data_IF_194680951167
#
_entry.id   IF_194680951167
#
_cell.length_a   1.000
_cell.length_b   1.000
_cell.length_c   1.000
_cell.angle_alpha   90.00
_cell.angle_beta   90.00
_cell.angle_gamma   90.00
#
_symmetry.space_group_name_H-M   'P 1'
#
loop_
_entity.id
_entity.type
_entity.pdbx_description
1 polymer ?
#
# COMPACT_ATOMS: atom_id res chain seq x y z
N UNK A 1 21.31 -8.56 -15.61
CA UNK A 1 22.13 -8.47 -14.77
C UNK A 1 22.36 -6.94 -14.29
N UNK A 2 21.55 -5.76 -15.95
CA UNK A 2 21.72 -4.41 -15.34
C UNK A 2 20.56 -4.57 -14.75
N UNK A 3 19.34 -5.02 -14.83
CA UNK A 3 18.22 -4.66 -13.84
C UNK A 3 18.15 -5.12 -12.25
N UNK A 4 18.89 -5.78 -12.04
CA UNK A 4 19.51 -6.77 -10.99
C UNK A 4 20.30 -5.01 -9.91
N UNK A 5 21.23 -4.34 -10.97
CA UNK A 5 22.29 -3.27 -10.18
C UNK A 5 21.74 -2.26 -10.07
N UNK A 6 20.77 -1.65 -11.50
CA UNK A 6 19.71 -1.16 -11.27
C UNK A 6 18.67 -0.82 -9.75
N UNK A 7 17.82 -2.34 -9.26
CA UNK A 7 16.95 -2.86 -8.40
C UNK A 7 18.26 -2.17 -7.20
N UNK A 8 19.08 -3.19 -6.81
CA UNK A 8 20.19 -2.88 -5.80
C UNK A 8 20.35 -1.44 -5.33
N UNK A 9 20.60 -1.07 -6.19
CA UNK A 9 20.87 0.66 -6.34
C UNK A 9 19.86 1.70 -5.72
N UNK A 10 18.60 1.53 -6.22
CA UNK A 10 17.47 1.56 -6.11
C UNK A 10 17.05 1.32 -4.47
N UNK A 11 17.40 0.18 -4.22
CA UNK A 11 16.98 -0.07 -2.68
C UNK A 11 17.96 0.21 -1.37
N UNK A 12 19.08 0.87 -2.02
CA UNK A 12 20.32 1.62 -1.52
C UNK A 12 21.48 0.28 -0.65
N UNK A 13 21.56 -0.81 -1.35
CA UNK A 13 22.45 -1.75 -1.37
C UNK A 13 23.60 -1.32 -2.13
N UNK A 14 23.48 -0.54 -3.12
CA UNK A 14 24.85 -0.08 -3.97
C UNK A 14 25.00 1.72 -3.39
N UNK A 15 26.03 1.95 -3.37
CA UNK A 15 26.15 3.37 -3.35
C UNK A 15 25.94 4.29 -4.83
N UNK A 16 26.66 3.38 -6.02
CA UNK A 16 26.81 3.97 -6.92
C UNK A 16 25.53 3.27 -7.84
N UNK A 17 24.97 4.37 -9.12
CA UNK A 17 24.42 3.76 -9.98
C UNK A 17 25.15 2.95 -11.04
N UNK A 18 24.17 1.63 -11.17
CA UNK A 18 24.99 0.89 -12.37
C UNK A 18 23.67 0.16 -13.29
N UNK A 19 24.04 -0.13 -14.45
CA UNK A 19 22.94 -0.96 -15.28
C UNK A 19 23.47 -1.66 -16.06
N UNK A 20 24.90 -2.89 -15.28
CA UNK A 20 25.54 -3.39 -15.77
C UNK A 20 26.62 -3.10 -16.59
N UNK A 21 26.78 -3.55 -17.89
CA UNK A 21 27.20 -2.97 -19.09
C UNK A 21 26.91 -2.06 -19.73
N UNK A 22 25.64 -2.13 -19.51
CA UNK A 22 24.69 -0.79 -20.53
C UNK A 22 24.91 1.10 -20.01
N UNK A 23 25.54 1.98 -20.95
CA UNK A 23 25.60 3.16 -20.52
C UNK A 23 25.32 3.95 -19.95
N UNK A 24 25.02 4.81 -19.32
CA UNK A 24 24.05 5.51 -18.36
C UNK A 24 24.37 7.15 -18.60
N UNK A 25 23.72 8.13 -19.06
CA UNK A 25 23.57 9.38 -19.21
C UNK A 25 23.78 9.77 -17.79
N UNK A 26 24.46 11.03 -17.37
CA UNK A 26 24.23 11.63 -16.30
C UNK A 26 22.73 12.18 -15.79
N UNK A 27 21.62 12.29 -16.81
CA UNK A 27 20.63 12.66 -16.63
C UNK A 27 19.81 11.72 -16.06
N UNK A 28 20.27 10.28 -16.63
CA UNK A 28 19.30 9.11 -16.22
C UNK A 28 19.36 8.96 -15.00
N UNK A 29 20.92 8.46 -14.51
CA UNK A 29 21.74 8.39 -13.12
C UNK A 29 20.95 9.71 -11.99
N UNK A 30 20.65 10.80 -12.65
CA UNK A 30 19.97 11.64 -11.82
C UNK A 30 18.82 11.09 -11.23
N UNK A 31 17.95 10.50 -12.46
CA UNK A 31 16.85 10.44 -11.92
C UNK A 31 16.77 9.01 -11.51
N UNK A 32 17.50 8.46 -11.40
CA UNK A 32 17.43 7.16 -10.72
C UNK A 32 18.10 6.90 -9.40
N UNK A 33 18.75 8.11 -9.13
CA UNK A 33 19.31 8.77 -7.97
C UNK A 33 17.50 9.47 -6.85
N UNK A 34 16.77 10.17 -8.01
CA UNK A 34 15.48 10.44 -7.46
C UNK A 34 14.49 9.34 -7.29
N UNK A 35 14.57 8.42 -7.92
CA UNK A 35 13.61 6.88 -7.60
C UNK A 35 14.22 6.57 -6.25
N UNK A 36 15.65 6.58 -6.50
CA UNK A 36 15.77 5.92 -5.10
C UNK A 36 15.68 6.38 -4.05
N UNK A 37 15.56 8.19 -3.85
CA UNK A 37 15.21 8.82 -2.74
C UNK A 37 13.63 8.27 -2.42
N UNK A 38 12.83 7.90 -3.27
CA UNK A 38 11.47 7.51 -2.96
C UNK A 38 11.48 6.28 -2.40
N UNK A 39 12.11 5.08 -3.02
CA UNK A 39 11.88 4.16 -2.66
C UNK A 39 13.04 3.64 -0.92
N UNK A 40 13.87 4.92 -0.64
CA UNK A 40 14.30 4.83 0.72
C UNK A 40 13.26 5.56 1.71
N UNK A 41 12.22 6.60 1.03
CA UNK A 41 11.34 6.64 2.21
C UNK A 41 9.94 6.05 2.40
N UNK A 42 9.79 5.20 1.26
CA UNK A 42 8.50 4.48 1.38
C UNK A 42 9.17 3.17 1.88
N UNK A 43 10.39 2.35 2.02
CA UNK A 43 10.81 1.74 3.11
C UNK A 43 11.02 2.22 4.67
N UNK A 44 11.04 3.69 4.76
CA UNK A 44 11.34 4.51 6.03
C UNK A 44 10.09 4.41 6.90
N UNK A 45 8.53 5.01 5.75
CA UNK A 45 7.31 4.78 6.47
C UNK A 45 6.84 3.19 6.67
N UNK A 46 7.40 2.46 6.07
CA UNK A 46 7.09 1.35 6.09
C UNK A 46 7.61 0.55 7.89
N UNK A 47 9.11 0.61 8.09
CA UNK A 47 9.27 0.58 9.34
C UNK A 47 8.73 1.75 10.45
N UNK A 48 8.03 3.03 10.02
CA UNK A 48 7.20 3.76 10.91
C UNK A 48 6.66 3.00 11.60
N UNK A 49 5.76 3.08 10.09
CA UNK A 49 4.37 2.14 10.11
C UNK A 49 4.23 1.28 11.13
N UNK A 50 5.32 0.22 10.41
CA UNK A 50 5.11 -1.35 11.37
C UNK A 50 5.68 -0.68 13.09
N UNK A 51 6.65 -0.14 13.34
CA UNK A 51 6.72 0.03 14.69
C UNK A 51 5.28 0.79 15.78
N UNK A 52 4.98 1.92 14.61
CA UNK A 52 3.80 2.86 15.66
C UNK A 52 2.69 1.70 15.62
N UNK A 53 2.22 0.60 14.54
CA UNK A 53 1.21 -0.34 14.89
C UNK A 53 1.75 -1.39 15.92
N UNK A 54 2.93 -1.54 16.40
CA UNK A 54 3.41 -2.30 17.10
C UNK A 54 2.94 -2.01 18.48
N UNK A 55 3.63 -0.65 18.73
CA UNK A 55 3.45 0.52 20.03
C UNK A 55 1.91 0.35 20.71
N UNK A 56 1.34 0.75 19.68
CA UNK A 56 -0.34 1.08 19.57
C UNK A 56 -0.97 -0.47 19.99
N UNK A 57 -0.52 -1.49 19.30
CA UNK A 57 -1.21 -2.71 19.87
C UNK A 57 -0.62 -3.52 20.86
N UNK A 58 0.47 -2.85 21.78
CA UNK A 58 0.98 -3.23 22.64
C UNK A 58 0.56 -2.56 24.02
N UNK A 59 0.26 -0.90 23.57
CA UNK A 59 -0.11 -0.37 24.90
C UNK A 59 -1.44 -0.74 24.96
N UNK A 60 -2.34 -1.00 23.82
CA UNK A 60 -3.83 -1.25 23.32
C UNK A 60 -4.15 -2.57 24.40
N UNK A 61 -3.29 -3.99 24.49
CA UNK A 61 -3.25 -4.78 25.27
C UNK A 61 -3.04 -4.88 26.99
N UNK A 62 -2.29 -3.75 27.22
CA UNK A 62 -1.64 -3.18 28.50
C UNK A 62 -2.75 -2.39 29.12
N UNK A 63 -3.23 -1.18 28.38
CA UNK A 63 -4.64 -0.63 29.18
C UNK A 63 -5.62 -0.95 28.60
N UNK A 64 -6.34 -2.46 28.45
CA UNK A 64 -6.67 -3.02 28.07
C UNK A 64 -8.27 -2.02 27.21
N UNK A 65 -7.36 -1.12 26.37
CA UNK A 65 -7.90 -0.07 25.52
C UNK A 65 -8.95 -0.82 24.52
N UNK A 66 -10.30 -0.61 24.60
CA UNK A 66 -11.20 -1.09 23.83
C UNK A 66 -11.31 0.16 22.48
N UNK A 67 -10.92 -0.11 21.09
CA UNK A 67 -11.42 0.94 20.16
C UNK A 67 -12.70 1.53 19.93
N UNK A 68 -12.48 2.28 19.62
CA UNK A 68 -13.92 2.95 18.81
C UNK A 68 -14.66 2.34 17.95
N UNK A 69 -15.82 1.75 18.09
CA UNK A 69 -16.64 1.13 16.79
C UNK A 69 -17.43 2.07 16.45
N UNK A 70 -17.52 2.82 15.70
CA UNK A 70 -18.46 3.65 14.99
C UNK A 70 -19.57 2.52 14.24
N UNK A 71 -20.73 2.39 13.98
CA UNK A 71 -21.45 1.76 13.26
C UNK A 71 -21.18 0.14 13.15
N UNK A 72 -20.85 0.06 14.46
CA UNK A 72 -20.31 -1.49 14.94
C UNK A 72 -18.96 -2.03 14.37
N UNK A 73 -18.24 -1.44 13.55
CA UNK A 73 -16.74 -1.76 12.61
C UNK A 73 -15.50 -0.94 13.34
N UNK A 74 -14.71 -1.36 13.26
CA UNK A 74 -13.62 -1.32 13.86
C UNK A 74 -12.58 -0.17 13.34
N UNK A 75 -11.25 0.25 13.69
CA UNK A 75 -10.84 1.15 12.55
C UNK A 75 -10.15 0.47 11.86
N UNK A 76 -10.02 -1.01 11.88
CA UNK A 76 -9.03 -1.51 11.05
C UNK A 76 -10.10 -1.39 9.19
N UNK A 77 -11.22 -1.59 9.61
CA UNK A 77 -12.36 -1.37 8.77
C UNK A 77 -12.39 -0.18 7.81
N UNK A 78 -12.93 0.78 8.55
CA UNK A 78 -12.76 2.30 8.02
C UNK A 78 -11.53 2.61 7.29
N UNK A 79 -10.27 2.35 7.52
CA UNK A 79 -9.19 2.44 7.48
C UNK A 79 -8.98 1.57 6.05
N UNK A 80 -9.22 0.50 5.89
CA UNK A 80 -9.54 -0.84 4.67
C UNK A 80 -10.50 -0.22 3.87
N UNK A 81 -11.70 0.56 4.02
CA UNK A 81 -12.67 1.05 2.96
C UNK A 81 -12.49 2.33 2.39
N UNK A 82 -11.73 3.25 3.45
CA UNK A 82 -11.37 4.45 2.88
C UNK A 82 -10.10 4.47 1.71
N UNK A 83 -8.88 3.55 2.38
CA UNK A 83 -8.18 2.94 1.34
C UNK A 83 -8.47 2.24 0.01
N UNK A 84 -9.09 1.32 -0.03
CA UNK A 84 -10.02 0.50 -1.15
C UNK A 84 -10.49 1.72 -2.05
N UNK A 85 -11.30 2.37 -1.44
CA UNK A 85 -12.09 3.30 -2.57
C UNK A 85 -11.31 4.60 -2.84
N UNK A 86 -9.83 5.27 -2.44
CA UNK A 86 -9.42 5.55 -3.19
C UNK A 86 -8.72 5.46 -3.96
N UNK A 87 -7.99 3.98 -3.57
CA UNK A 87 -7.07 3.31 -4.83
C UNK A 87 -7.68 2.52 -5.85
N UNK A 88 -8.83 2.38 -5.73
CA UNK A 88 -10.06 1.73 -6.90
C UNK A 88 -10.19 3.08 -7.92
N UNK A 89 -10.21 3.99 -6.92
CA UNK A 89 -10.74 5.57 -7.88
C UNK A 89 -9.28 5.96 -8.53
N UNK A 90 -8.21 5.96 -8.11
CA UNK A 90 -6.64 6.61 -8.62
C UNK A 90 -6.61 5.66 -9.92
N UNK A 91 -6.83 3.91 -9.57
CA UNK A 91 -6.77 2.67 -10.20
C UNK A 91 -7.12 3.02 -11.70
N UNK A 92 -8.93 3.04 -11.62
CA UNK A 92 -9.78 3.09 -11.97
C UNK A 92 -9.18 4.22 -13.46
N UNK A 93 -9.14 5.49 -12.67
CA UNK A 93 -8.59 7.07 -13.41
C UNK A 93 -7.37 6.79 -14.32
N UNK A 94 -6.63 5.67 -13.58
CA UNK A 94 -4.69 5.44 -14.53
C UNK A 94 -5.72 4.00 -15.57
N UNK A 95 -6.39 3.61 -15.28
CA UNK A 95 -6.39 2.58 -16.39
C UNK A 95 -7.89 2.91 -17.69
N UNK A 96 -7.81 4.32 -17.70
CA UNK A 96 -8.34 5.04 -18.70
C UNK A 96 -7.61 5.46 -19.36
N UNK A 97 -6.29 5.87 -19.15
CA UNK A 97 -5.36 6.60 -19.93
C UNK A 97 -3.96 6.33 -19.08
N UNK A 98 -3.07 5.34 -19.05
CA UNK A 98 -2.21 4.92 -18.51
C UNK A 98 -0.80 5.67 -18.77
N UNK A 99 -0.84 5.98 -20.03
CA UNK A 99 0.18 7.20 -20.33
C UNK A 99 -0.41 8.48 -19.26
N UNK A 100 -1.17 9.53 -19.75
CA UNK A 100 -1.56 10.49 -19.11
C UNK A 100 -0.83 10.20 -17.40
N UNK A 101 -1.91 8.82 -17.05
CA UNK A 101 -1.75 8.73 -15.46
C UNK A 101 0.04 8.81 -14.88
N UNK A 102 0.90 8.16 -15.74
CA UNK A 102 2.37 7.83 -15.67
C UNK A 102 2.84 9.24 -15.67
N UNK A 103 2.61 10.49 -16.75
CA UNK A 103 3.21 11.41 -16.64
C UNK A 103 2.85 12.60 -15.55
N UNK A 104 1.80 12.21 -15.36
CA UNK A 104 0.86 13.09 -13.58
C UNK A 104 1.99 12.49 -12.62
N UNK A 105 2.13 10.96 -12.36
CA UNK A 105 3.11 10.73 -11.87
C UNK A 105 4.25 11.17 -11.60
N UNK A 106 5.04 11.68 -12.55
CA UNK A 106 6.45 11.94 -12.52
C UNK A 106 6.19 13.30 -12.46
N UNK A 107 5.41 14.33 -12.32
CA UNK A 107 4.89 15.29 -12.43
C UNK A 107 5.11 15.88 -10.93
N UNK A 108 4.43 14.72 -10.55
CA UNK A 108 4.26 14.75 -9.10
C UNK A 108 4.97 14.54 -8.08
N UNK A 109 5.93 13.42 -8.79
CA UNK A 109 6.70 13.15 -7.38
C UNK A 109 8.48 13.93 -7.96
N UNK A 110 8.79 14.18 -8.77
CA UNK A 110 9.67 14.70 -9.53
C UNK A 110 9.39 16.53 -10.42
N UNK A 111 9.12 17.31 -9.35
CA UNK A 111 8.61 18.79 -10.08
C UNK A 111 9.55 19.39 -10.43
N UNK A 112 9.38 19.74 -11.98
CA UNK A 112 10.27 21.03 -12.68
C UNK A 112 11.41 20.11 -13.34
N UNK A 113 11.30 18.70 -13.36
CA UNK A 113 12.43 17.79 -13.68
C UNK A 113 11.83 17.49 -14.80
N UNK A 114 13.02 16.81 -16.05
CA UNK A 114 12.65 16.32 -17.44
C UNK A 114 13.56 15.04 -17.57
N UNK A 115 14.02 14.65 -16.50
CA UNK A 115 15.33 13.75 -16.66
C UNK A 115 14.64 12.08 -16.85
N UNK A 116 13.58 12.18 -16.23
CA UNK A 116 12.60 10.75 -16.17
C UNK A 116 12.44 10.55 -17.72
N UNK A 117 12.53 11.76 -18.99
CA UNK A 117 12.29 11.19 -20.13
C UNK A 117 13.58 10.93 -21.08
N UNK A 118 13.67 9.51 -21.01
CA UNK A 118 15.12 8.46 -21.22
C UNK A 118 14.58 8.74 -22.67
N UNK A 119 16.31 8.66 -23.64
CA UNK A 119 16.66 8.52 -24.80
C UNK A 119 17.58 6.79 -24.64
N UNK A 120 16.66 6.62 -25.80
CA UNK A 120 17.01 4.94 -25.18
C UNK A 120 18.85 4.87 -26.26
N UNK A 121 19.16 5.54 -26.76
CA UNK A 121 19.92 5.73 -27.47
C UNK A 121 21.78 6.28 -26.05
N UNK A 122 20.93 6.87 -25.48
CA UNK A 122 22.15 7.27 -24.21
C UNK A 122 21.60 6.19 -22.70
N UNK A 123 20.34 5.99 -22.87
CA UNK A 123 20.17 5.33 -21.51
C UNK A 123 19.41 3.86 -21.66
N UNK A 124 19.69 3.16 -22.89
CA UNK A 124 19.16 1.54 -23.22
C UNK A 124 18.33 0.90 -22.28
N UNK A 125 18.68 1.22 -20.53
CA UNK A 125 18.28 0.36 -19.90
C UNK A 125 16.71 0.74 -19.83
N UNK A 126 16.42 1.69 -20.32
CA UNK A 126 15.07 2.06 -20.64
C UNK A 126 13.98 1.36 -21.51
N UNK A 127 15.22 0.38 -22.20
CA UNK A 127 14.22 -0.98 -23.03
C UNK A 127 13.68 -1.59 -22.28
N UNK A 128 14.39 -2.68 -21.04
CA UNK A 128 14.07 -2.80 -19.74
C UNK A 128 12.93 -2.65 -19.23
N UNK A 129 12.52 -1.37 -19.47
CA UNK A 129 11.47 -0.87 -18.59
C UNK A 129 10.51 -0.42 -19.20
N UNK A 130 9.76 -0.56 -20.18
CA UNK A 130 8.56 -0.75 -21.23
C UNK A 130 7.42 0.03 -20.58
N UNK A 131 6.51 0.53 -20.93
CA UNK A 131 5.32 1.33 -20.46
C UNK A 131 4.90 -0.07 -19.68
N UNK A 132 3.92 -0.88 -20.62
CA UNK A 132 3.49 -2.46 -20.08
C UNK A 132 4.29 -2.84 -18.72
N UNK A 133 6.02 -3.00 -18.68
CA UNK A 133 6.45 -3.33 -17.12
C UNK A 133 5.60 -2.36 -16.18
N UNK A 134 5.58 -1.20 -16.13
CA UNK A 134 4.91 0.02 -15.15
C UNK A 134 3.53 -0.10 -14.92
N UNK A 135 3.07 -0.37 -15.74
CA UNK A 135 1.46 -0.92 -16.24
C UNK A 135 0.82 -2.52 -15.41
N UNK A 136 2.15 -3.08 -15.21
CA UNK A 136 1.72 -4.48 -14.98
C UNK A 136 2.27 -4.09 -13.39
N UNK A 137 3.33 -3.72 -13.31
CA UNK A 137 3.39 -3.60 -11.52
C UNK A 137 2.47 -2.82 -10.84
N UNK A 138 1.86 -1.62 -11.48
CA UNK A 138 0.31 -0.32 -10.73
C UNK A 138 -0.54 -1.63 -10.61
N UNK A 139 -0.89 -2.86 -11.98
CA UNK A 139 -2.00 -3.28 -11.36
C UNK A 139 -1.67 -4.01 -10.72
N UNK A 140 -0.10 -5.29 -10.52
CA UNK A 140 0.06 -6.31 -9.34
C UNK A 140 -0.29 -5.25 -7.85
N UNK A 141 0.14 -4.25 -7.73
CA UNK A 141 0.01 -3.18 -6.07
C UNK A 141 -1.44 -3.44 -6.07
N UNK A 142 -2.21 -2.56 -6.79
CA UNK A 142 -4.05 -2.11 -7.14
C UNK A 142 -4.51 -3.67 -6.01
N UNK A 143 -4.13 -4.51 -7.28
CA UNK A 143 -4.47 -5.84 -6.56
C UNK A 143 -4.00 -6.41 -5.56
N UNK A 144 -3.01 -6.31 -4.89
CA UNK A 144 -2.88 -6.86 -3.52
C UNK A 144 -2.99 -5.60 -2.43
N UNK A 145 -3.43 -4.63 -2.68
CA UNK A 145 -3.85 -3.46 -2.05
C UNK A 145 -5.77 -4.09 -1.43
N UNK A 146 -6.55 -4.40 -2.38
CA UNK A 146 -7.31 -4.36 -2.74
C UNK A 146 -7.89 -5.85 -2.05
N UNK A 147 -6.84 -6.93 -2.28
CA UNK A 147 -6.94 -8.11 -1.81
C UNK A 147 -6.84 -7.64 -0.10
N UNK A 148 -6.04 -7.28 0.43
CA UNK A 148 -5.75 -7.26 2.05
C UNK A 148 -6.94 -6.44 2.68
N UNK A 149 -6.84 -5.37 1.87
CA UNK A 149 -8.35 -3.99 1.95
C UNK A 149 -9.39 -5.33 2.42
N UNK A 150 -9.99 -6.44 0.86
CA UNK A 150 -11.10 -7.20 1.68
C UNK A 150 -10.78 -7.91 2.53
N UNK A 151 -9.72 -8.44 3.15
CA UNK A 151 -9.51 -9.78 3.91
C UNK A 151 -9.54 -8.66 5.48
N UNK A 152 -9.51 -7.37 5.71
CA UNK A 152 -9.48 -6.56 6.93
C UNK A 152 -10.96 -6.39 6.97
N UNK A 153 -11.71 -6.38 6.27
CA UNK A 153 -12.90 -5.96 5.83
C UNK A 153 -13.59 -7.21 6.27
N UNK A 154 -13.54 -8.17 5.90
CA UNK A 154 -13.89 -9.71 5.67
C UNK A 154 -13.89 -10.59 7.25
N UNK A 155 -12.43 -9.97 7.59
CA UNK A 155 -12.28 -10.00 9.09
C UNK A 155 -13.05 -9.57 10.22
N UNK A 156 -13.40 -8.55 9.75
CA UNK A 156 -14.20 -7.39 10.87
C UNK A 156 -15.66 -7.90 10.72
N UNK A 157 -16.05 -8.16 9.82
CA UNK A 157 -17.76 -9.02 9.57
C UNK A 157 -17.62 -9.68 10.07
N UNK A 158 -16.79 -10.31 10.38
CA UNK A 158 -16.89 -12.12 10.99
C UNK A 158 -16.48 -11.81 12.52
N UNK A 159 -15.58 -11.13 12.89
CA UNK A 159 -15.61 -10.89 14.29
C UNK A 159 -17.33 -10.39 14.96
N UNK A 160 -17.88 -9.01 14.04
CA UNK A 160 -18.90 -8.36 14.16
C UNK A 160 -20.00 -9.95 14.30
N UNK A 161 -20.14 -10.43 13.89
CA UNK A 161 -20.96 -11.74 13.46
C UNK A 161 -20.89 -12.48 14.82
N UNK A 162 -20.09 -13.20 15.26
CA UNK A 162 -19.21 -14.09 16.33
C UNK A 162 -20.09 -12.99 17.71
N UNK A 163 -19.90 -11.89 17.60
CA UNK A 163 -19.91 -11.28 18.93
C UNK A 163 -21.57 -10.92 19.21
N UNK A 164 -22.38 -10.99 17.91
CA UNK A 164 -23.53 -10.88 17.99
C UNK A 164 -24.41 -12.46 18.45
N UNK A 165 -23.92 -13.10 17.91
CA UNK A 165 -23.93 -14.52 18.32
C UNK A 165 -23.84 -14.76 19.92
N UNK A 166 -22.69 -14.53 20.61
CA UNK A 166 -22.40 -14.60 21.86
C UNK A 166 -23.70 -13.44 22.85
N UNK A 167 -23.60 -12.56 22.08
CA UNK A 167 -24.63 -11.79 22.86
C UNK A 167 -26.38 -12.09 22.83
N UNK A 168 -26.93 -12.76 21.74
CA UNK A 168 -28.41 -13.65 21.73
C UNK A 168 -28.31 -15.04 22.64
N UNK A 169 -27.48 -15.43 22.67
CA UNK A 169 -27.25 -16.57 23.62
C UNK A 169 -27.32 -16.61 24.55
N UNK A 170 -27.38 -15.71 25.11
CA UNK A 170 -27.06 -15.52 27.46
C UNK A 170 -28.44 -16.04 27.31
N UNK A 171 -28.33 -16.78 28.15
CA UNK A 171 -29.65 -16.89 29.03
C UNK A 171 -30.31 -15.78 29.64
N UNK A 172 -31.55 -15.31 29.53
CA UNK A 172 -32.12 -14.49 30.19
C UNK A 172 -32.07 -15.30 32.28
N UNK A 173 -30.95 -14.83 32.82
CA UNK A 173 -30.74 -15.32 34.25
C UNK A 173 -30.59 -14.30 34.85
N UNK A 174 -31.85 -13.90 35.52
CA UNK A 174 -32.37 -12.67 36.21
C UNK A 174 -34.08 -12.31 35.85
N UNK A 175 -34.72 -12.54 35.22
CA UNK A 175 -36.14 -11.31 35.19
C UNK A 175 -37.01 -12.61 36.06
N UNK A 176 -36.98 -11.81 37.41
CA UNK A 176 -38.54 -13.08 38.11
C UNK A 176 -39.93 -13.23 37.37
N UNK A 177 -39.84 -13.10 35.77
CA UNK A 177 -41.39 -13.24 35.58
C UNK A 177 -41.14 -14.23 34.32
N UNK A 178 -40.32 -15.15 34.27
CA UNK A 178 -40.13 -15.77 33.07
C UNK A 178 -40.46 -17.59 33.37
N UNK A 179 -40.81 -17.60 34.43
CA UNK A 179 -41.41 -18.94 34.76
C UNK A 179 -43.11 -19.43 34.68
N UNK A 180 -42.91 -19.24 33.20
CA UNK A 180 -44.46 -20.18 32.93
C UNK A 180 -45.31 -19.96 31.66
N UNK A 181 -44.90 -21.29 31.13
CA UNK A 181 -45.76 -21.41 29.85
C UNK A 181 -45.25 -23.17 29.13
N UNK A 182 -45.94 -23.97 29.57
CA UNK A 182 -46.02 -25.69 29.47
C UNK A 182 -46.57 -25.51 28.15
#
# INVERSE_FOLDING_TARGET
RAYGEMMDYCLGLRPDFAAGVLPASPEGAAHFADVRALFLLDLGVLVLSALVLAVLFAVGRRKKLIPAAPLGHGPGFWAAAGLAAVFLTVGGLAALDFQRAFVVFHTLFFPGKTNWLFDWRTDPIILFLPEAFFRNCALLILLLLVFWCAVLIAADLWAGRLRRKQAGGAPCSGCPGCSGGR
#
